data_IF_904793137484
#
_entry.id   IF_904793137484
#
_cell.length_a   1.000
_cell.length_b   1.000
_cell.length_c   1.000
_cell.angle_alpha   90.00
_cell.angle_beta   90.00
_cell.angle_gamma   90.00
#
_symmetry.space_group_name_H-M   'P 1'
#
loop_
_entity.id
_entity.type
_entity.pdbx_description
1 polymer ?
#
# COMPACT_ATOMS: atom_id res chain seq x y z
N UNK A 1 49.63 -9.19 74.20
CA UNK A 1 49.28 -9.25 72.96
C UNK A 1 49.40 -7.87 72.15
N UNK A 2 50.43 -7.92 70.73
CA UNK A 2 50.19 -6.66 69.70
C UNK A 2 49.85 -7.31 68.48
N UNK A 3 49.06 -6.74 67.94
CA UNK A 3 48.64 -6.68 66.74
C UNK A 3 49.73 -5.94 65.93
N UNK A 4 49.46 -6.01 64.79
CA UNK A 4 50.41 -5.41 63.26
C UNK A 4 49.46 -6.07 62.46
N UNK A 5 48.61 -5.52 61.48
CA UNK A 5 48.44 -4.71 60.40
C UNK A 5 49.41 -5.25 58.81
N UNK A 6 48.78 -4.72 57.79
CA UNK A 6 48.64 -5.25 56.48
C UNK A 6 49.98 -4.80 55.39
N UNK A 7 50.30 -5.68 54.36
CA UNK A 7 50.15 -4.73 52.89
C UNK A 7 49.83 -6.38 52.00
N UNK A 8 49.35 -5.75 51.54
CA UNK A 8 48.69 -5.93 49.67
C UNK A 8 49.83 -6.80 48.71
N UNK A 9 49.16 -7.11 47.28
CA UNK A 9 49.26 -7.40 45.82
C UNK A 9 48.93 -8.20 45.16
N UNK A 10 47.67 -7.09 44.30
CA UNK A 10 47.85 -6.92 42.73
C UNK A 10 47.64 -7.87 41.74
N UNK A 11 46.21 -7.91 41.42
CA UNK A 11 45.96 -7.24 40.19
C UNK A 11 46.44 -7.89 38.94
N UNK A 12 46.17 -8.43 38.22
CA UNK A 12 46.25 -8.22 36.85
C UNK A 12 45.49 -9.30 35.69
N UNK A 13 44.78 -10.42 35.98
CA UNK A 13 45.00 -11.19 35.46
C UNK A 13 42.77 -11.34 34.91
N UNK A 14 42.43 -10.23 35.48
CA UNK A 14 40.88 -10.91 35.92
C UNK A 14 40.38 -9.47 34.54
N UNK A 15 40.84 -8.73 34.20
CA UNK A 15 40.43 -7.70 33.61
C UNK A 15 40.21 -7.44 32.14
N UNK A 16 40.54 -8.54 31.46
CA UNK A 16 40.46 -8.95 29.52
C UNK A 16 39.59 -9.73 29.41
N UNK A 17 39.49 -10.06 30.21
CA UNK A 17 37.97 -11.30 30.35
C UNK A 17 36.63 -10.24 30.03
N UNK A 18 36.42 -9.43 30.74
CA UNK A 18 35.22 -8.82 30.93
C UNK A 18 34.50 -7.59 30.12
N UNK A 19 35.98 -7.28 29.71
CA UNK A 19 35.79 -5.59 28.23
C UNK A 19 35.54 -6.23 26.90
N UNK A 20 35.82 -7.62 26.65
CA UNK A 20 35.19 -8.19 25.57
C UNK A 20 33.78 -8.85 25.34
N UNK A 21 33.35 -9.26 26.75
CA UNK A 21 32.02 -9.84 26.68
C UNK A 21 30.67 -8.09 27.19
N UNK A 22 31.45 -6.47 27.17
CA UNK A 22 30.59 -5.73 27.28
C UNK A 22 30.68 -5.49 25.99
N UNK A 23 31.96 -5.66 25.13
CA UNK A 23 31.83 -5.23 23.60
C UNK A 23 30.31 -5.66 22.82
N UNK A 24 30.56 -6.96 23.03
CA UNK A 24 29.75 -8.00 22.81
C UNK A 24 28.56 -7.91 22.45
N UNK A 25 27.70 -7.61 24.06
CA UNK A 25 26.59 -7.17 24.52
C UNK A 25 26.74 -5.79 24.02
N UNK A 26 26.88 -5.06 23.78
CA UNK A 26 26.90 -3.77 23.46
C UNK A 26 26.39 -3.67 22.14
N UNK A 27 27.62 -4.51 20.82
CA UNK A 27 27.40 -4.34 19.46
C UNK A 27 26.10 -5.34 19.58
N UNK A 28 25.30 -6.35 20.51
CA UNK A 28 24.41 -7.08 20.09
C UNK A 28 23.45 -6.52 20.68
N UNK A 29 23.16 -5.80 21.83
CA UNK A 29 22.29 -4.82 21.99
C UNK A 29 21.88 -3.39 20.33
N UNK A 30 23.26 -3.33 20.27
CA UNK A 30 22.91 -2.17 19.03
C UNK A 30 22.32 -2.12 18.15
N UNK A 31 22.29 -3.69 17.26
CA UNK A 31 21.87 -4.43 16.52
C UNK A 31 20.44 -5.07 17.10
N UNK A 32 20.35 -4.95 17.85
CA UNK A 32 19.05 -5.33 18.14
C UNK A 32 18.27 -4.12 18.11
N UNK A 33 18.37 -3.01 18.52
CA UNK A 33 17.93 -1.77 18.84
C UNK A 33 17.71 -0.84 17.53
N UNK A 34 17.98 -1.15 16.32
CA UNK A 34 17.88 -0.68 15.20
C UNK A 34 17.36 -1.97 14.81
N UNK A 35 15.90 -2.24 13.94
CA UNK A 35 15.62 -2.78 13.26
C UNK A 35 15.85 -2.41 11.91
N UNK A 36 17.00 -2.95 10.95
CA UNK A 36 17.47 -2.83 9.43
C UNK A 36 15.76 -3.14 8.82
N UNK A 37 14.93 -2.55 8.88
CA UNK A 37 13.79 -2.38 8.29
C UNK A 37 14.26 -1.78 6.83
N UNK A 38 15.01 -2.40 6.30
CA UNK A 38 15.24 -2.16 4.63
C UNK A 38 13.84 -2.43 4.00
N UNK A 39 12.79 -1.29 4.31
CA UNK A 39 12.22 -1.51 2.96
C UNK A 39 12.41 -1.16 2.13
N UNK A 40 12.56 -2.68 1.22
CA UNK A 40 12.74 -2.38 -0.18
C UNK A 40 11.54 -1.78 -0.96
N UNK A 41 11.11 -0.21 -0.70
CA UNK A 41 10.49 0.73 -1.74
C UNK A 41 11.17 0.59 -2.83
N UNK A 42 10.54 -0.47 -3.33
CA UNK A 42 10.08 -0.06 -4.91
C UNK A 42 9.20 0.93 -5.39
N UNK A 43 9.37 1.92 -5.08
CA UNK A 43 8.62 3.44 -5.42
C UNK A 43 8.94 3.43 -6.77
N UNK A 44 8.11 2.54 -7.88
CA UNK A 44 7.60 2.40 -8.61
C UNK A 44 7.72 4.21 -9.16
N UNK A 45 8.46 5.33 -9.09
CA UNK A 45 8.49 6.30 -9.48
C UNK A 45 8.80 6.60 -10.87
N UNK A 46 7.75 5.78 -11.80
CA UNK A 46 7.49 6.65 -12.82
C UNK A 46 6.98 8.07 -12.27
N UNK A 47 7.50 8.74 -12.43
CA UNK A 47 7.23 10.27 -12.57
C UNK A 47 7.23 10.68 -14.30
N UNK A 48 6.25 9.33 -14.75
CA UNK A 48 6.55 10.36 -15.81
C UNK A 48 5.82 11.44 -16.32
N UNK A 49 7.17 11.81 -16.87
CA UNK A 49 7.10 13.41 -17.75
C UNK A 49 5.77 13.30 -18.46
N UNK A 50 4.31 13.82 -17.52
CA UNK A 50 3.38 14.14 -18.03
C UNK A 50 3.24 14.74 -19.50
N UNK A 51 3.35 13.85 -20.77
CA UNK A 51 3.58 14.87 -21.98
C UNK A 51 2.83 15.95 -22.20
N UNK A 52 2.78 16.59 -23.24
CA UNK A 52 1.89 17.43 -23.10
C UNK A 52 0.44 17.51 -23.63
N UNK A 53 1.04 16.60 -24.47
CA UNK A 53 -0.62 15.66 -25.11
C UNK A 53 -1.33 15.23 -24.42
N UNK A 54 -1.24 15.03 -22.87
CA UNK A 54 -1.73 14.05 -21.59
C UNK A 54 -2.00 15.32 -20.70
N UNK A 55 -1.03 16.45 -20.85
CA UNK A 55 -1.80 17.12 -19.65
C UNK A 55 -3.02 17.83 -19.45
N UNK A 56 -3.48 18.00 -18.38
CA UNK A 56 -5.07 18.85 -18.73
C UNK A 56 -4.16 19.88 -17.29
N UNK A 57 -4.52 21.36 -17.04
CA UNK A 57 -3.98 22.53 -16.22
C UNK A 57 -5.48 22.83 -15.37
N UNK A 58 -5.31 22.53 -14.05
CA UNK A 58 -6.63 22.84 -13.28
C UNK A 58 -5.92 23.50 -11.84
N UNK A 59 -6.40 25.43 -12.04
CA UNK A 59 -6.25 25.33 -10.35
C UNK A 59 -4.58 25.63 -9.69
N UNK A 60 -3.60 25.62 -10.96
CA UNK A 60 -2.36 25.48 -10.86
C UNK A 60 -1.69 24.13 -10.75
N UNK A 61 -2.55 22.77 -11.09
CA UNK A 61 -1.82 21.44 -10.84
C UNK A 61 -2.27 20.67 -12.41
N UNK A 62 -1.43 20.29 -12.74
CA UNK A 62 -1.13 19.55 -13.73
C UNK A 62 -1.85 18.28 -13.50
N UNK A 63 -2.97 17.72 -14.41
CA UNK A 63 -3.43 16.13 -14.38
C UNK A 63 -2.65 15.71 -15.46
N UNK A 64 -2.52 14.36 -15.19
CA UNK A 64 -2.35 13.67 -16.32
C UNK A 64 -3.54 12.24 -16.87
N UNK A 65 -4.69 12.92 -17.72
CA UNK A 65 -5.40 12.28 -18.15
C UNK A 65 -5.41 11.04 -19.14
N UNK A 66 -4.54 10.68 -19.32
CA UNK A 66 -4.23 9.56 -20.44
C UNK A 66 -4.26 8.61 -19.37
N UNK A 67 -5.41 7.63 -20.06
CA UNK A 67 -5.34 6.12 -19.88
C UNK A 67 -3.95 5.32 -20.02
N UNK A 68 -3.20 4.44 -19.43
CA UNK A 68 -2.05 3.83 -19.73
C UNK A 68 -2.67 2.41 -19.32
N UNK A 69 -2.37 1.22 -20.21
CA UNK A 69 -2.60 -0.02 -20.13
C UNK A 69 -1.59 -0.89 -18.63
N UNK A 70 -2.25 -0.99 -17.58
CA UNK A 70 -0.78 -0.94 -16.38
C UNK A 70 -0.27 -2.47 -16.87
N UNK A 71 -0.18 -3.13 -17.75
CA UNK A 71 0.50 -4.44 -17.97
C UNK A 71 1.76 -4.18 -19.42
N UNK A 72 1.34 -2.53 -20.40
CA UNK A 72 2.48 -2.20 -21.12
C UNK A 72 1.97 -0.50 -20.99
N UNK A 73 2.59 0.18 -20.57
CA UNK A 73 2.66 1.96 -20.20
C UNK A 73 2.72 2.65 -21.84
N UNK A 74 3.38 1.92 -22.47
CA UNK A 74 3.58 2.82 -23.71
C UNK A 74 2.52 2.64 -24.61
N UNK A 75 1.12 1.65 -24.49
CA UNK A 75 -0.04 2.00 -24.77
C UNK A 75 -0.95 2.71 -24.07
N UNK A 76 -1.20 3.53 -24.70
CA UNK A 76 -2.69 4.52 -24.04
C UNK A 76 -3.54 4.59 -24.82
N UNK A 77 -4.82 4.86 -24.05
CA UNK A 77 -5.89 5.27 -24.58
C UNK A 77 -6.30 6.43 -25.43
N UNK A 78 -7.60 6.36 -25.48
CA UNK A 78 -8.19 7.89 -25.50
C UNK A 78 -7.94 8.47 -24.33
N UNK A 79 -7.40 9.97 -24.79
CA UNK A 79 -7.33 10.74 -23.39
C UNK A 79 -8.45 11.66 -22.81
N UNK A 80 -8.47 11.77 -21.45
CA UNK A 80 -10.05 12.64 -21.33
C UNK A 80 -9.72 14.28 -21.61
N UNK A 81 -11.14 14.27 -21.36
CA UNK A 81 -11.23 15.66 -22.29
C UNK A 81 -11.00 16.64 -21.07
N UNK A 82 -10.83 17.39 -21.04
CA UNK A 82 -10.08 18.36 -20.21
C UNK A 82 -11.20 19.29 -19.62
N UNK A 83 -12.13 19.57 -20.64
CA UNK A 83 -13.05 20.27 -20.13
C UNK A 83 -14.21 20.24 -19.08
N UNK A 84 -13.66 18.41 -18.90
CA UNK A 84 -14.61 18.10 -17.54
C UNK A 84 -13.85 18.06 -16.31
N UNK A 85 -13.23 18.82 -16.16
CA UNK A 85 -11.81 18.36 -15.16
C UNK A 85 -12.92 19.17 -13.67
N UNK A 86 -13.60 19.62 -13.54
CA UNK A 86 -14.28 20.64 -12.61
C UNK A 86 -15.18 20.25 -12.29
N UNK A 87 -15.79 18.85 -13.16
CA UNK A 87 -16.83 17.56 -12.75
C UNK A 87 -16.22 17.19 -12.07
N UNK A 88 -14.74 16.42 -12.52
CA UNK A 88 -14.25 15.60 -11.50
C UNK A 88 -13.52 16.26 -10.22
N UNK A 89 -13.27 16.96 -10.05
CA UNK A 89 -12.90 17.65 -8.75
C UNK A 89 -14.13 17.59 -7.98
N UNK A 90 -15.31 18.10 -8.57
CA UNK A 90 -16.64 17.89 -7.81
C UNK A 90 -17.18 16.44 -7.67
N UNK A 91 -16.48 15.55 -7.79
CA UNK A 91 -17.15 14.36 -7.70
C UNK A 91 -15.57 14.04 -6.87
N UNK A 92 -14.56 14.45 -6.44
CA UNK A 92 -13.56 14.26 -5.75
C UNK A 92 -12.85 13.52 -6.31
N UNK A 93 -12.57 12.95 -7.72
CA UNK A 93 -11.66 11.83 -8.49
C UNK A 93 -10.50 12.91 -8.70
N UNK A 94 -10.24 13.93 -8.54
CA UNK A 94 -9.22 14.14 -8.69
C UNK A 94 -7.93 14.18 -8.04
N UNK A 95 -8.59 13.53 -7.02
CA UNK A 95 -7.51 13.25 -5.81
C UNK A 95 -7.22 11.50 -5.42
N UNK A 96 -6.20 11.26 -5.24
CA UNK A 96 -5.81 9.58 -4.76
C UNK A 96 -6.39 9.33 -3.33
N UNK A 97 -7.33 10.50 -2.48
CA UNK A 97 -7.25 10.63 -1.30
C UNK A 97 -9.25 9.45 -0.90
N UNK A 98 -10.01 9.25 -1.97
CA UNK A 98 -10.74 8.53 -2.07
C UNK A 98 -10.98 7.24 -2.69
N UNK A 99 -9.44 6.93 -3.02
CA UNK A 99 -9.27 6.10 -4.02
C UNK A 99 -8.90 4.79 -2.79
N UNK A 100 -9.73 3.51 -3.04
CA UNK A 100 -9.24 2.04 -1.94
C UNK A 100 -8.27 1.79 -2.59
N UNK A 101 -7.44 1.53 -1.73
CA UNK A 101 -6.39 0.39 -1.80
C UNK A 101 -6.35 -0.78 -1.48
N UNK A 102 -6.94 -1.42 -2.41
CA UNK A 102 -7.56 -3.02 -2.19
C UNK A 102 -5.72 -3.82 -2.00
N UNK A 103 -4.67 -3.23 -1.75
CA UNK A 103 -3.46 -4.22 -1.11
C UNK A 103 -3.28 -4.10 0.51
N UNK A 104 -3.79 -2.65 0.87
CA UNK A 104 -3.45 -1.99 2.35
C UNK A 104 -4.73 -2.27 2.79
N UNK A 105 -6.34 -2.57 2.56
CA UNK A 105 -7.20 -2.62 3.20
C UNK A 105 -7.84 -3.23 3.14
N UNK A 106 -8.25 -3.98 4.66
CA UNK A 106 -9.47 -4.81 4.32
C UNK A 106 -10.70 -4.38 3.90
N UNK A 107 -10.95 -5.26 3.19
CA UNK A 107 -11.97 -5.39 1.97
C UNK A 107 -13.12 -5.94 3.09
N UNK A 108 -14.55 -5.03 3.30
CA UNK A 108 -15.40 -5.68 3.83
C UNK A 108 -16.36 -6.73 2.86
N UNK A 109 -16.37 -8.14 3.23
CA UNK A 109 -17.10 -9.18 2.58
C UNK A 109 -18.68 -8.03 1.37
N UNK A 110 -18.26 -8.67 0.06
CA UNK A 110 -19.01 -7.50 -0.87
C UNK A 110 -20.63 -7.84 -0.85
N UNK A 111 -21.02 -7.06 -0.89
CA UNK A 111 -22.81 -6.76 -0.79
C UNK A 111 -22.80 -6.80 -2.07
N UNK A 112 -23.41 -8.02 -2.72
CA UNK A 112 -23.68 -7.20 -4.46
C UNK A 112 -25.69 -6.95 -4.15
N UNK A 113 -25.67 -5.84 -5.26
CA UNK A 113 -27.13 -5.50 -5.08
C UNK A 113 -27.41 -5.28 -6.48
N UNK A 114 -28.34 -5.65 -7.13
CA UNK A 114 -28.55 -5.73 -8.95
C UNK A 114 -30.21 -5.64 -8.63
N UNK A 115 -30.69 -5.24 -10.44
CA UNK A 115 -31.56 -5.57 -10.85
C UNK A 115 -32.01 -6.41 -11.89
N UNK A 116 -33.04 -7.14 -11.92
CA UNK A 116 -33.37 -7.91 -13.61
C UNK A 116 -34.31 -7.71 -14.27
N UNK A 117 -34.85 -7.26 -15.32
CA UNK A 117 -36.07 -7.65 -15.71
C UNK A 117 -36.59 -8.75 -16.57
N UNK A 118 -37.72 -9.15 -16.78
CA UNK A 118 -38.03 -10.24 -17.05
C UNK A 118 -37.47 -10.24 -18.69
N UNK A 119 -37.64 -9.37 -19.55
CA UNK A 119 -36.39 -9.19 -21.19
C UNK A 119 -34.97 -9.12 -20.90
N UNK A 120 -34.32 -9.54 -19.81
CA UNK A 120 -33.19 -9.53 -19.67
C UNK A 120 -32.52 -10.72 -18.76
N UNK A 121 -33.83 -11.56 -18.43
CA UNK A 121 -33.09 -12.78 -17.52
C UNK A 121 -31.85 -12.94 -17.52
N UNK A 122 -31.71 -14.00 -19.02
CA UNK A 122 -30.90 -14.81 -18.94
C UNK A 122 -29.20 -14.00 -18.77
N UNK A 123 -29.02 -13.00 -19.62
CA UNK A 123 -28.04 -11.76 -18.85
C UNK A 123 -28.35 -11.41 -17.61
N UNK A 124 -29.00 -11.58 -17.11
CA UNK A 124 -29.47 -11.18 -15.20
C UNK A 124 -28.25 -12.80 -14.04
N UNK A 125 -28.97 -14.00 -15.21
CA UNK A 125 -28.61 -15.00 -14.79
C UNK A 125 -27.26 -15.26 -15.23
N UNK A 126 -26.81 -15.08 -16.39
CA UNK A 126 -24.86 -15.15 -16.46
C UNK A 126 -24.29 -14.12 -15.21
N UNK A 127 -25.23 -13.13 -15.31
CA UNK A 127 -24.07 -11.84 -14.17
C UNK A 127 -24.22 -12.72 -12.95
N UNK A 128 -25.12 -13.37 -12.52
CA UNK A 128 -25.15 -14.07 -10.89
C UNK A 128 -24.03 -15.34 -10.88
N UNK A 129 -24.14 -15.53 -12.06
CA UNK A 129 -23.08 -17.12 -12.26
C UNK A 129 -21.84 -16.72 -12.14
N UNK A 130 -21.54 -15.76 -12.48
CA UNK A 130 -19.80 -14.92 -12.75
C UNK A 130 -19.44 -14.38 -11.41
N UNK A 131 -20.76 -13.60 -10.74
CA UNK A 131 -20.45 -13.52 -9.12
C UNK A 131 -19.91 -14.29 -8.36
N UNK A 132 -21.07 -16.21 -8.86
CA UNK A 132 -20.80 -16.72 -8.06
C UNK A 132 -19.39 -17.77 -8.18
N UNK A 133 -18.88 -17.86 -9.42
CA UNK A 133 -17.16 -18.36 -9.93
C UNK A 133 -16.29 -17.98 -8.73
N UNK A 134 -16.49 -16.54 -8.26
CA UNK A 134 -14.96 -15.61 -7.30
C UNK A 134 -15.53 -15.72 -5.94
N UNK A 135 -16.95 -15.02 -6.12
CA UNK A 135 -17.62 -15.26 -4.54
C UNK A 135 -18.75 -16.25 -4.30
N UNK A 136 -18.61 -17.29 -3.63
CA UNK A 136 -18.97 -18.45 -3.77
C UNK A 136 -20.55 -18.34 -2.53
N UNK A 137 -19.90 -17.56 -1.34
CA UNK A 137 -20.72 -17.57 -0.37
C UNK A 137 -21.38 -16.05 -0.12
N UNK A 138 -20.84 -15.10 -0.80
CA UNK A 138 -21.88 -13.65 -0.60
C UNK A 138 -23.15 -13.32 -0.85
N UNK A 139 -23.62 -12.35 -0.04
CA UNK A 139 -25.27 -12.16 -0.31
C UNK A 139 -24.87 -11.63 -1.66
N UNK A 140 -26.33 -12.11 -2.06
CA UNK A 140 -27.24 -11.13 -3.65
C UNK A 140 -28.31 -10.60 -3.80
N UNK A 141 -28.47 -9.40 -3.85
CA UNK A 141 -29.92 -8.98 -3.43
C UNK A 141 -29.98 -8.74 -5.26
N UNK A 142 -31.45 -9.10 -5.65
CA UNK A 142 -31.53 -8.96 -6.56
C UNK A 142 -33.05 -8.55 -6.45
N UNK A 143 -33.33 -7.03 -7.19
CA UNK A 143 -34.41 -6.58 -7.08
C UNK A 143 -35.34 -7.04 -8.93
N UNK A 144 -36.64 -7.48 -8.89
CA UNK A 144 -37.15 -7.79 -10.10
C UNK A 144 -37.49 -6.11 -10.50
N UNK A 145 -37.53 -5.93 -12.03
CA UNK A 145 -37.81 -4.72 -12.46
C UNK A 145 -39.28 -5.03 -13.19
N UNK A 146 -39.52 -5.68 -13.37
CA UNK A 146 -40.91 -6.04 -14.48
C UNK A 146 -40.30 -7.23 -15.78
#
# INVERSE_FOLDING_TARGET
MKRAMCSEKVSQRLTWSCSAVFAYLFVSLFFRMYPTTFVSVEEDFAYDIIRNDCACQHENVIYDFCYRLPTNTSIKGRRFDCKYIAHLQNLGLLSNQSTVDFQNHYMPAPRFVTAISENHFEEGLTLIANIRKIWKTEWIFVYDLG
#
